data_IF_556473857552
#
_entry.id   IF_556473857552
#
_cell.length_a   1.000
_cell.length_b   1.000
_cell.length_c   1.000
_cell.angle_alpha   90.00
_cell.angle_beta   90.00
_cell.angle_gamma   90.00
#
_symmetry.space_group_name_H-M   'P 1'
#
loop_
_entity.id
_entity.type
_entity.pdbx_description
1 polymer ?
#
# COMPACT_ATOMS: atom_id res chain seq x y z
N UNK A 1 -5.75 14.75 3.27
CA UNK A 1 -4.96 14.71 4.37
C UNK A 1 -3.96 13.57 3.78
N UNK A 2 -2.65 13.51 4.43
CA UNK A 2 -1.90 12.73 4.22
C UNK A 2 -2.05 11.26 5.02
N UNK A 3 -2.00 10.57 4.69
CA UNK A 3 -1.44 9.33 4.91
C UNK A 3 -0.13 8.32 4.36
N UNK A 4 0.15 8.13 5.70
CA UNK A 4 1.29 6.81 5.81
C UNK A 4 0.47 5.47 5.60
N UNK A 5 0.82 5.16 4.45
CA UNK A 5 1.11 3.63 3.82
C UNK A 5 1.49 2.75 4.59
N UNK A 6 1.41 1.59 5.24
CA UNK A 6 2.25 0.63 5.98
C UNK A 6 1.68 -1.20 5.24
N UNK A 7 2.05 -1.55 4.83
CA UNK A 7 1.92 -3.00 4.89
C UNK A 7 3.22 -4.07 5.63
N UNK A 8 2.73 -5.64 5.55
CA UNK A 8 3.60 -6.61 6.02
C UNK A 8 3.47 -7.28 4.53
N UNK A 9 4.98 -7.47 4.25
CA UNK A 9 4.96 -8.23 3.12
C UNK A 9 5.44 -9.81 3.93
N UNK A 10 4.76 -10.82 3.75
CA UNK A 10 4.86 -12.17 4.12
C UNK A 10 5.62 -13.50 3.44
N UNK A 11 6.93 -14.15 3.25
CA UNK A 11 7.50 -14.99 3.01
C UNK A 11 6.14 -16.57 2.98
N UNK A 12 5.52 -16.42 1.45
CA UNK A 12 5.12 -17.38 1.36
C UNK A 12 5.83 -18.92 0.73
N UNK A 13 5.01 -20.29 1.00
CA UNK A 13 5.58 -21.36 -0.17
C UNK A 13 5.47 -20.86 -1.78
N UNK A 14 4.92 -20.30 -2.08
CA UNK A 14 5.04 -19.80 -3.24
C UNK A 14 5.13 -18.49 -3.52
N UNK A 15 5.96 -18.15 -2.75
CA UNK A 15 6.41 -16.37 -2.89
C UNK A 15 5.55 -15.44 -1.94
N UNK A 16 6.50 -14.16 -2.17
CA UNK A 16 5.96 -13.08 -1.27
C UNK A 16 4.47 -13.08 -1.55
N UNK A 17 3.33 -12.15 -0.14
CA UNK A 17 2.46 -11.81 -0.81
C UNK A 17 2.54 -10.43 0.42
N UNK A 18 1.61 -9.07 -0.34
CA UNK A 18 1.72 -8.39 0.83
C UNK A 18 0.73 -8.25 1.66
N UNK A 19 -0.04 -7.91 2.75
CA UNK A 19 -1.23 -8.01 3.31
C UNK A 19 -1.46 -7.33 4.88
N UNK A 20 -2.11 -6.99 5.17
CA UNK A 20 -2.23 -5.89 6.16
C UNK A 20 -1.94 -4.90 5.95
N UNK A 21 -2.42 -4.51 4.77
CA UNK A 21 -2.27 -2.66 4.77
C UNK A 21 -2.98 -1.89 5.71
N UNK A 22 -2.38 -1.02 6.08
CA UNK A 22 -2.72 -0.03 7.31
C UNK A 22 -2.49 1.55 6.79
N UNK A 23 -3.56 2.07 7.13
CA UNK A 23 -3.14 3.77 6.55
C UNK A 23 -2.83 4.65 8.03
N UNK A 24 -1.84 4.93 8.10
CA UNK A 24 -1.62 6.53 9.49
C UNK A 24 -1.59 7.41 9.28
N UNK A 25 -2.81 8.18 9.52
CA UNK A 25 -2.82 9.89 9.02
C UNK A 25 -1.14 10.29 9.55
N UNK A 26 -0.44 11.38 8.34
CA UNK A 26 0.50 11.76 8.86
C UNK A 26 0.45 13.02 8.69
N UNK A 27 1.32 14.15 9.40
CA UNK A 27 1.72 15.18 8.70
C UNK A 27 3.36 15.24 8.21
N UNK A 28 3.92 14.22 8.56
CA UNK A 28 5.08 14.14 7.92
C UNK A 28 5.61 13.15 7.36
N UNK A 29 5.46 12.95 6.08
CA UNK A 29 5.44 11.03 5.00
C UNK A 29 6.87 10.91 5.42
N UNK A 30 6.82 9.44 5.22
CA UNK A 30 8.04 9.19 5.36
C UNK A 30 8.21 8.06 4.00
N UNK A 31 8.96 8.69 3.11
CA UNK A 31 9.06 8.01 1.84
C UNK A 31 10.06 6.77 1.81
N UNK A 32 10.85 6.78 2.78
CA UNK A 32 11.49 5.57 3.15
C UNK A 32 10.90 4.31 3.53
N UNK A 33 10.35 4.27 4.74
CA UNK A 33 9.36 3.54 5.60
C UNK A 33 8.26 3.18 5.10
N UNK A 34 7.39 3.79 4.22
CA UNK A 34 6.23 3.41 3.27
C UNK A 34 5.91 3.88 2.32
N UNK A 35 4.74 4.23 2.24
CA UNK A 35 3.92 4.91 0.98
C UNK A 35 3.48 6.30 1.56
N UNK A 36 3.96 7.48 1.28
CA UNK A 36 2.72 8.67 1.91
C UNK A 36 1.84 8.98 0.65
N UNK A 37 0.56 8.93 0.94
CA UNK A 37 -0.77 9.51 -0.25
C UNK A 37 -1.85 10.22 0.62
N UNK A 38 -2.03 11.07 -0.22
CA UNK A 38 -2.83 12.13 0.00
C UNK A 38 -4.47 11.04 -0.04
N UNK A 39 -5.46 11.45 0.90
CA UNK A 39 -7.12 11.13 0.50
C UNK A 39 -7.68 12.13 0.85
N UNK A 40 -9.10 12.32 0.11
CA UNK A 40 -10.12 13.70 0.42
C UNK A 40 -10.10 13.35 2.34
N UNK A 41 -10.61 11.84 2.59
CA UNK A 41 -10.78 11.64 3.76
C UNK A 41 -10.64 10.37 4.24
N UNK A 42 -11.23 9.86 5.50
CA UNK A 42 -10.72 8.58 6.05
C UNK A 42 -11.54 7.51 5.57
N UNK A 43 -12.76 7.84 5.07
CA UNK A 43 -14.03 7.06 3.91
C UNK A 43 -12.56 6.59 2.55
N UNK A 44 -12.51 7.52 1.95
CA UNK A 44 -12.15 7.32 1.13
C UNK A 44 -10.38 6.18 1.03
N UNK A 45 -10.06 6.54 1.96
CA UNK A 45 -8.76 5.81 2.63
C UNK A 45 -9.54 4.18 2.96
N UNK A 46 -10.45 4.17 3.60
CA UNK A 46 -10.37 2.87 4.24
C UNK A 46 -11.36 1.72 2.89
N UNK A 47 -11.68 2.41 1.78
CA UNK A 47 -11.94 2.09 0.67
C UNK A 47 -10.89 1.61 -0.10
N UNK A 48 -9.85 2.39 -0.07
CA UNK A 48 -8.23 1.87 -1.03
C UNK A 48 -8.07 0.98 -0.25
N UNK A 49 -7.45 0.81 1.30
CA UNK A 49 -7.40 -0.19 2.02
C UNK A 49 -7.67 -1.21 1.51
N UNK A 50 -9.04 -1.35 1.75
CA UNK A 50 -9.50 -2.89 0.76
C UNK A 50 -9.37 -3.40 -0.14
N UNK A 51 -9.53 -2.19 -1.28
CA UNK A 51 -9.30 -2.61 -2.49
C UNK A 51 -7.87 -2.86 -2.49
N UNK A 52 -6.68 -2.56 -2.42
CA UNK A 52 -5.42 -2.78 -2.11
C UNK A 52 -5.04 -4.31 -1.40
N UNK A 53 -5.86 -4.46 -0.05
CA UNK A 53 -6.01 -6.03 -0.01
C UNK A 53 -6.62 -7.20 -0.65
N UNK A 54 -7.79 -6.72 -1.15
CA UNK A 54 -8.09 -7.50 -2.57
C UNK A 54 -7.45 -7.92 -3.58
N UNK A 55 -6.46 -6.81 -4.19
CA UNK A 55 -5.94 -6.77 -5.68
C UNK A 55 -4.45 -7.41 -4.84
N UNK A 56 -4.10 -7.19 -3.75
CA UNK A 56 -2.37 -7.96 -3.51
C UNK A 56 -2.77 -8.95 -2.93
N UNK A 57 -4.03 -9.68 -1.86
CA UNK A 57 -4.08 -10.86 -1.63
C UNK A 57 -3.90 -12.39 -2.15
N UNK A 58 -4.22 -12.03 -3.97
CA UNK A 58 -4.03 -13.21 -4.49
C UNK A 58 -3.03 -13.14 -5.44
N UNK A 59 -2.24 -11.76 -5.10
CA UNK A 59 -0.71 -11.76 -5.96
C UNK A 59 0.49 -12.35 -4.88
N UNK A 60 1.18 -13.13 -6.31
CA UNK A 60 2.89 -13.18 -5.14
C UNK A 60 3.80 -12.68 -6.26
N UNK A 61 4.50 -12.29 -5.43
CA UNK A 61 5.77 -11.58 -5.84
C UNK A 61 7.01 -12.53 -5.78
N UNK A 62 8.03 -12.57 -6.26
CA UNK A 62 9.25 -13.06 -6.59
C UNK A 62 10.13 -12.42 -5.29
N UNK A 63 10.34 -11.07 -5.22
CA UNK A 63 11.31 -10.71 -4.32
C UNK A 63 10.50 -9.41 -3.40
N UNK A 64 10.87 -8.90 -2.32
CA UNK A 64 10.85 -8.03 -1.73
C UNK A 64 10.63 -6.69 -2.45
N UNK A 65 11.72 -6.15 -2.98
CA UNK A 65 11.77 -4.90 -4.21
C UNK A 65 10.83 -4.99 -5.01
N UNK A 66 9.96 -5.69 -5.71
CA UNK A 66 9.37 -5.51 -6.60
C UNK A 66 8.44 -5.86 -6.66
N UNK A 67 7.82 -6.16 -4.97
CA UNK A 67 6.84 -6.44 -4.34
C UNK A 67 6.34 -4.76 -3.68
N UNK A 68 7.27 -4.22 -3.21
CA UNK A 68 7.35 -2.80 -2.83
C UNK A 68 7.10 -1.51 -3.72
N UNK A 69 7.91 -1.86 -5.01
CA UNK A 69 7.81 -1.04 -5.74
C UNK A 69 6.64 -1.18 -6.79
N UNK A 70 5.88 -2.47 -6.86
CA UNK A 70 4.73 -2.75 -7.59
C UNK A 70 3.20 -1.97 -6.37
N UNK A 71 3.32 -2.17 -5.20
CA UNK A 71 2.52 -1.51 -4.46
C UNK A 71 2.68 0.16 -4.50
N UNK A 72 4.04 0.89 -4.20
CA UNK A 72 4.20 1.89 -4.17
C UNK A 72 3.63 2.70 -5.86
N UNK A 73 3.97 1.76 -6.98
CA UNK A 73 3.37 2.20 -7.90
C UNK A 73 1.89 2.57 -8.41
N UNK A 74 1.66 1.40 -7.65
CA UNK A 74 -0.54 1.23 -7.66
C UNK A 74 -0.93 2.47 -6.56
N UNK A 75 -0.06 2.38 -5.80
CA UNK A 75 -0.88 3.74 -4.99
C UNK A 75 -0.27 5.63 -5.27
N UNK A 76 0.70 5.47 -5.71
CA UNK A 76 1.15 6.87 -6.79
C UNK A 76 0.22 6.78 -7.81
N UNK A 77 -0.06 5.86 -8.29
CA UNK A 77 -1.23 6.01 -9.46
C UNK A 77 -2.59 6.17 -9.26
N UNK A 78 -2.95 5.58 -8.17
CA UNK A 78 -4.55 6.25 -7.40
C UNK A 78 -4.62 6.81 -7.03
N UNK A 79 -3.39 7.63 -6.50
CA UNK A 79 -3.33 9.58 -5.92
C UNK A 79 -3.16 10.37 -7.24
N UNK A 80 -2.92 9.85 -8.57
CA UNK A 80 -2.44 10.99 -9.63
C UNK A 80 -3.91 10.88 -10.16
N UNK A 81 -4.58 9.59 -10.14
CA UNK A 81 -6.08 9.75 -10.66
C UNK A 81 -7.21 10.42 -9.85
N UNK A 82 -6.65 11.39 -9.22
CA UNK A 82 -7.82 11.70 -8.38
C UNK A 82 -8.03 13.35 -8.33
#
# INVERSE_FOLDING_TARGET
>A
MIYQLGWTTLPGLRGLSCSGFRATPTRTPDNQGGVAVEFRGDHECDAFLRQIEEHFAARRFTNTAEAFDTVKAYVLGHAASH
#
